data_IF_445461832357
#
_entry.id   IF_445461832357
#
_cell.length_a   1.000
_cell.length_b   1.000
_cell.length_c   1.000
_cell.angle_alpha   90.00
_cell.angle_beta   90.00
_cell.angle_gamma   90.00
#
_symmetry.space_group_name_H-M   'P 1'
#
loop_
_entity.id
_entity.type
_entity.pdbx_description
1 polymer ?
#
# COMPACT_ATOMS: atom_id res chain seq x y z
N UNK A 1 -4.23 34.49 5.15
CA UNK A 1 -5.04 34.65 5.88
C UNK A 1 -6.37 35.13 5.56
N UNK A 2 -7.42 34.48 5.55
CA UNK A 2 -8.65 34.98 5.20
C UNK A 2 -9.31 36.09 5.96
N UNK A 3 -9.93 36.74 5.56
CA UNK A 3 -10.53 37.84 6.37
C UNK A 3 -11.61 37.26 7.26
N UNK A 4 -11.58 37.69 8.22
CA UNK A 4 -12.69 37.28 9.05
C UNK A 4 -14.23 37.56 8.83
N UNK A 5 -14.37 38.72 7.90
CA UNK A 5 -15.97 39.04 7.36
C UNK A 5 -15.89 37.61 6.20
N UNK A 6 -14.86 37.14 5.53
CA UNK A 6 -15.14 35.97 4.45
C UNK A 6 -15.34 34.71 5.25
N UNK A 7 -14.61 34.45 6.74
CA UNK A 7 -14.95 33.41 7.38
C UNK A 7 -16.66 33.61 8.14
N UNK A 8 -16.89 34.84 8.53
CA UNK A 8 -18.39 35.20 8.57
C UNK A 8 -19.22 35.03 7.75
N UNK A 9 -19.30 35.35 6.36
CA UNK A 9 -19.73 34.99 5.26
C UNK A 9 -19.71 33.37 5.12
N UNK A 10 -18.63 32.43 4.95
CA UNK A 10 -18.79 31.26 4.82
C UNK A 10 -19.56 30.53 5.94
N UNK A 11 -19.76 30.96 7.32
CA UNK A 11 -20.39 30.38 8.29
C UNK A 11 -21.59 30.53 7.97
N UNK A 12 -21.91 31.68 7.51
CA UNK A 12 -23.58 32.54 7.13
C UNK A 12 -24.12 31.29 5.93
N UNK A 13 -23.18 31.77 4.85
CA UNK A 13 -23.59 30.21 3.70
C UNK A 13 -23.60 28.95 4.21
N UNK A 14 -22.79 28.56 4.66
CA UNK A 14 -22.79 26.71 5.39
C UNK A 14 -24.67 26.67 6.22
N UNK A 15 -24.85 27.77 7.20
CA UNK A 15 -26.30 27.47 7.30
C UNK A 15 -27.01 27.16 6.80
N UNK A 16 -26.99 27.94 5.35
CA UNK A 16 -28.16 28.31 4.44
C UNK A 16 -28.00 26.36 3.88
N UNK A 17 -27.08 26.22 3.54
CA UNK A 17 -26.53 24.98 2.53
C UNK A 17 -27.13 23.74 3.20
N UNK A 18 -27.95 23.56 2.43
CA UNK A 18 -28.98 22.34 2.61
C UNK A 18 -28.57 21.05 1.42
N UNK A 19 -27.18 20.35 1.73
CA UNK A 19 -27.07 19.38 0.95
C UNK A 19 -28.00 18.41 0.78
N UNK A 20 -27.86 17.81 -0.10
CA UNK A 20 -29.31 16.50 -0.40
C UNK A 20 -29.89 15.74 -0.18
N UNK A 21 -31.07 16.08 0.38
CA UNK A 21 -31.99 15.45 1.42
C UNK A 21 -32.53 14.23 1.15
N UNK A 22 -32.53 13.88 -0.10
CA UNK A 22 -33.20 12.68 -0.56
C UNK A 22 -32.30 11.64 -1.01
N UNK A 23 -32.50 10.23 -0.38
CA UNK A 23 -31.48 9.26 -1.36
C UNK A 23 -30.72 9.31 -2.64
N UNK A 24 -31.79 9.80 -3.32
CA UNK A 24 -31.12 9.81 -4.69
C UNK A 24 -30.24 10.97 -5.17
N UNK A 25 -30.58 12.25 -4.16
CA UNK A 25 -29.50 13.24 -3.76
C UNK A 25 -28.06 13.18 -3.65
N UNK A 26 -28.58 12.74 -2.71
CA UNK A 26 -27.03 11.81 -1.68
C UNK A 26 -26.25 10.76 -3.02
N UNK A 27 -26.64 9.97 -3.29
CA UNK A 27 -26.03 9.24 -4.73
C UNK A 27 -25.68 9.79 -5.35
N UNK A 28 -26.29 11.02 -5.99
CA UNK A 28 -25.79 11.88 -7.05
C UNK A 28 -24.67 12.78 -6.76
N UNK A 29 -25.27 13.35 -5.58
CA UNK A 29 -24.25 14.37 -5.19
C UNK A 29 -22.54 13.22 -4.79
N UNK A 30 -23.08 12.09 -4.16
CA UNK A 30 -21.68 11.29 -3.68
C UNK A 30 -21.31 11.38 -4.69
N UNK A 31 -21.28 10.58 -6.34
CA UNK A 31 -21.19 10.22 -7.53
C UNK A 31 -20.32 11.46 -7.84
N UNK A 32 -20.70 12.58 -8.04
CA UNK A 32 -20.23 13.77 -8.74
C UNK A 32 -19.14 14.46 -7.62
N UNK A 33 -18.96 13.83 -6.46
CA UNK A 33 -18.10 13.87 -5.69
C UNK A 33 -16.37 13.36 -6.15
N UNK A 34 -17.25 12.25 -6.52
CA UNK A 34 -15.67 11.19 -6.79
C UNK A 34 -15.40 11.63 -8.45
N UNK A 35 -15.86 12.42 -8.99
CA UNK A 35 -15.47 12.73 -9.92
C UNK A 35 -14.26 11.84 -11.09
N UNK A 36 -13.20 12.75 -10.73
CA UNK A 36 -11.79 11.50 -11.29
C UNK A 36 -11.21 11.08 -10.58
N UNK A 37 -12.04 10.07 -9.18
CA UNK A 37 -11.62 8.82 -8.31
C UNK A 37 -10.58 9.36 -7.61
N UNK A 38 -9.54 10.36 -7.62
CA UNK A 38 -8.44 10.41 -7.22
C UNK A 38 -8.49 10.54 -5.63
N UNK A 39 -9.41 11.08 -4.75
CA UNK A 39 -9.67 11.28 -3.26
C UNK A 39 -10.56 10.17 -3.31
N UNK A 40 -11.32 9.50 -3.78
CA UNK A 40 -12.54 8.39 -3.32
C UNK A 40 -11.66 7.80 -2.58
N UNK A 41 -12.16 6.67 -1.47
CA UNK A 41 -12.04 5.70 -0.78
C UNK A 41 -12.18 4.22 -2.06
N UNK A 42 -11.55 3.36 -1.25
CA UNK A 42 -11.43 2.21 -2.30
C UNK A 42 -12.58 2.07 -2.69
N UNK A 43 -13.89 1.33 -1.49
CA UNK A 43 -15.33 1.12 -1.57
C UNK A 43 -16.24 1.76 -2.43
N UNK A 44 -15.88 3.08 -2.56
CA UNK A 44 -16.06 4.31 -3.24
C UNK A 44 -15.85 4.08 -4.74
N UNK A 45 -14.59 4.20 -5.25
CA UNK A 45 -14.33 4.03 -6.34
C UNK A 45 -15.12 2.79 -7.33
N UNK A 46 -14.90 1.87 -6.31
CA UNK A 46 -15.08 0.36 -6.69
C UNK A 46 -16.31 -0.16 -7.35
N UNK A 47 -17.10 0.66 -6.26
CA UNK A 47 -18.83 0.60 -6.73
C UNK A 47 -19.39 1.44 -7.62
N UNK A 48 -18.73 2.39 -8.47
CA UNK A 48 -19.00 2.68 -9.62
C UNK A 48 -18.30 2.72 -10.82
N UNK A 49 -17.28 2.20 -10.74
CA UNK A 49 -15.85 1.74 -11.94
C UNK A 49 -15.78 0.21 -11.40
N UNK A 50 -15.80 -0.78 -12.32
CA UNK A 50 -16.09 -2.01 -12.67
C UNK A 50 -14.55 -2.68 -12.72
N UNK A 51 -14.29 -1.58 -13.97
CA UNK A 51 -13.30 -1.57 -14.39
C UNK A 51 -11.95 -0.94 -13.61
N UNK A 52 -12.10 0.08 -12.88
CA UNK A 52 -11.09 0.16 -12.00
C UNK A 52 -11.14 -0.73 -10.99
N UNK A 53 -11.92 -1.50 -10.79
CA UNK A 53 -12.06 -3.09 -9.91
C UNK A 53 -11.08 -4.16 -9.98
N UNK A 54 -11.48 -4.27 -11.59
CA UNK A 54 -10.82 -5.35 -11.86
C UNK A 54 -9.18 -4.93 -12.33
N UNK A 55 -9.05 -3.35 -12.43
CA UNK A 55 -7.66 -3.07 -13.08
C UNK A 55 -6.72 -3.52 -11.66
N UNK A 56 -7.61 -2.92 -10.53
CA UNK A 56 -7.07 -2.82 -9.24
C UNK A 56 -6.66 -3.93 -8.48
N UNK A 57 -7.47 -4.68 -8.63
CA UNK A 57 -7.05 -6.66 -8.52
C UNK A 57 -6.18 -7.20 -9.23
N UNK A 58 -5.51 -6.77 -10.49
CA UNK A 58 -4.29 -7.23 -11.06
C UNK A 58 -3.26 -6.62 -10.71
N UNK A 59 -3.38 -5.04 -10.06
CA UNK A 59 -1.96 -4.65 -9.75
C UNK A 59 -1.87 -5.04 -8.34
N UNK A 60 -2.48 -5.16 -7.33
CA UNK A 60 -2.46 -6.08 -6.31
C UNK A 60 -1.77 -7.36 -5.94
N UNK A 61 -2.32 -8.12 -7.43
CA UNK A 61 -1.35 -9.56 -7.67
C UNK A 61 -0.13 -9.43 -7.77
N UNK A 62 0.68 -8.26 -8.81
CA UNK A 62 1.26 -8.23 -9.52
C UNK A 62 2.21 -7.80 -8.13
N UNK A 63 2.16 -6.10 -7.21
CA UNK A 63 2.52 -5.88 -6.15
C UNK A 63 2.60 -7.28 -5.07
N UNK A 64 2.01 -8.17 -4.77
CA UNK A 64 1.93 -9.25 -3.40
C UNK A 64 3.02 -9.78 -3.85
N UNK A 65 3.47 -10.69 -5.31
CA UNK A 65 4.80 -11.39 -5.83
C UNK A 65 6.04 -10.48 -5.32
N UNK A 66 6.03 -9.31 -4.97
CA UNK A 66 6.97 -8.34 -4.64
C UNK A 66 7.22 -8.18 -3.38
N UNK A 67 6.27 -7.42 -2.25
CA UNK A 67 6.11 -7.12 -1.41
C UNK A 67 5.76 -8.55 0.29
N UNK A 68 5.37 -9.47 -0.65
CA UNK A 68 5.21 -10.65 0.36
C UNK A 68 4.60 -10.66 1.45
N UNK A 69 3.54 -9.54 1.96
CA UNK A 69 2.79 -9.38 3.25
C UNK A 69 2.21 -10.63 3.97
N UNK A 70 2.88 -10.50 4.87
CA UNK A 70 2.41 -11.76 6.24
C UNK A 70 1.77 -11.04 7.70
N UNK A 71 0.50 -11.59 7.78
CA UNK A 71 0.32 -11.35 8.99
C UNK A 71 -0.96 -10.16 8.76
N UNK A 72 -1.94 -9.63 9.37
CA UNK A 72 -2.92 -8.40 9.40
C UNK A 72 -2.76 -7.51 9.39
N UNK A 73 -1.48 -6.73 10.02
CA UNK A 73 -0.43 -5.25 10.18
C UNK A 73 -0.14 -5.23 8.49
N UNK A 74 1.02 -6.23 8.09
CA UNK A 74 1.50 -6.28 7.00
C UNK A 74 0.84 -6.26 5.56
N UNK A 75 -0.58 -7.11 5.73
CA UNK A 75 -1.20 -6.92 4.96
C UNK A 75 -2.21 -5.38 4.61
N UNK A 76 -2.60 -5.30 5.80
CA UNK A 76 -3.41 -4.02 5.64
C UNK A 76 -2.87 -2.78 5.40
N UNK A 77 -1.14 -2.52 5.81
CA UNK A 77 -0.35 -1.81 5.14
C UNK A 77 0.12 -1.72 4.00
N UNK A 78 0.25 -2.75 3.51
CA UNK A 78 0.39 -3.17 2.02
C UNK A 78 -0.77 -3.13 0.85
N UNK A 79 -2.26 -3.27 1.42
CA UNK A 79 -3.45 -2.55 0.61
C UNK A 79 -3.20 -1.03 0.81
N UNK A 80 -2.85 -0.41 1.35
CA UNK A 80 -3.07 1.26 1.78
C UNK A 80 -1.75 1.02 0.22
N UNK A 81 -0.40 0.69 0.63
CA UNK A 81 0.44 0.71 -0.63
C UNK A 81 0.14 0.37 -1.80
N UNK A 82 -0.81 -0.59 -2.10
CA UNK A 82 -1.04 -0.68 -3.69
C UNK A 82 -1.86 0.10 -4.10
N UNK A 83 -3.01 0.58 -3.30
CA UNK A 83 -4.44 1.20 -3.22
C UNK A 83 -3.45 2.94 -3.98
N UNK A 84 -2.32 3.38 -2.74
CA UNK A 84 -2.03 4.85 -3.03
C UNK A 84 -0.98 4.75 -5.00
N UNK A 85 -0.25 3.25 -4.97
CA UNK A 85 0.35 3.02 -6.53
C UNK A 85 -0.44 3.22 -7.69
N UNK A 86 -1.38 2.71 -7.12
CA UNK A 86 -2.68 2.63 -8.54
C UNK A 86 -3.29 3.80 -8.67
N UNK A 87 -3.57 4.82 -7.41
CA UNK A 87 -4.14 5.90 -7.87
C UNK A 87 -3.27 6.74 -8.64
N UNK A 88 -1.71 6.58 -8.24
CA UNK A 88 -0.22 7.51 -8.91
C UNK A 88 -1.03 7.31 -10.53
N UNK A 89 -0.82 5.88 -10.76
CA UNK A 89 -0.94 5.70 -12.10
C UNK A 89 -2.24 5.82 -13.03
N UNK A 90 -3.30 6.28 -12.54
CA UNK A 90 -4.33 7.16 -12.51
C UNK A 90 -4.38 8.35 -12.62
N UNK A 91 -3.60 9.07 -11.61
CA UNK A 91 -3.22 10.50 -11.86
C UNK A 91 -2.31 11.18 -12.92
N UNK A 92 -1.57 10.00 -13.06
CA UNK A 92 -0.50 9.95 -14.43
C UNK A 92 -1.49 10.21 -15.34
N UNK A 93 -2.16 9.35 -15.88
CA UNK A 93 -3.12 9.11 -17.09
C UNK A 93 -3.68 10.20 -17.29
N UNK A 94 -5.02 10.42 -16.52
CA UNK A 94 -5.38 12.19 -15.93
C UNK A 94 -4.60 13.28 -16.30
N UNK A 95 -3.81 13.17 -16.06
CA UNK A 95 -2.65 14.54 -16.43
C UNK A 95 -2.10 14.99 -17.73
N UNK A 96 -2.02 13.11 -18.27
CA UNK A 96 -1.76 13.57 -19.83
C UNK A 96 -3.28 13.67 -20.54
N UNK A 97 -4.51 13.19 -20.08
CA UNK A 97 -5.50 13.06 -21.14
C UNK A 97 -5.93 15.40 -20.90
N UNK A 98 -4.96 15.68 -19.45
CA UNK A 98 -5.45 17.48 -19.47
C UNK A 98 -4.38 17.72 -20.05
N UNK A 99 -3.03 17.43 -19.97
CA UNK A 99 -1.97 17.70 -21.30
C UNK A 99 -2.16 18.38 -22.37
N UNK A 100 -3.03 16.96 -23.29
CA UNK A 100 -3.53 16.57 -24.82
C UNK A 100 -4.37 17.82 -24.98
N UNK A 101 -5.75 17.88 -23.83
CA UNK A 101 -6.55 19.21 -24.38
C UNK A 101 -5.81 21.02 -24.09
N UNK A 102 -4.84 20.84 -22.96
CA UNK A 102 -4.22 22.02 -23.11
C UNK A 102 -3.41 22.46 -23.94
N UNK A 103 -2.61 21.20 -24.48
CA UNK A 103 -2.07 21.57 -26.16
C UNK A 103 -2.81 21.94 -27.17
N UNK A 104 -4.21 21.35 -27.56
CA UNK A 104 -5.36 21.34 -28.32
C UNK A 104 -6.01 22.82 -28.08
N UNK A 105 -6.19 22.96 -27.03
CA UNK A 105 -7.06 24.62 -26.67
C UNK A 105 -6.48 25.13 -25.23
N UNK A 106 -5.10 26.14 -25.89
CA UNK A 106 -4.15 26.58 -24.65
C UNK A 106 -5.33 27.41 -23.92
N UNK A 107 -6.37 28.24 -25.01
CA UNK A 107 -6.90 29.70 -24.42
C UNK A 107 -7.99 29.16 -22.93
N UNK A 108 -8.78 27.62 -22.71
CA UNK A 108 -9.34 27.07 -22.07
C UNK A 108 -9.29 27.56 -21.06
N UNK A 109 -9.68 28.02 -20.16
CA UNK A 109 -9.01 28.70 -18.86
C UNK A 109 -9.40 27.44 -17.82
N UNK A 110 -9.79 26.11 -18.16
CA UNK A 110 -9.77 24.95 -17.34
C UNK A 110 -8.59 24.14 -17.52
N UNK A 111 -8.28 23.76 -18.48
CA UNK A 111 -7.42 22.55 -18.63
C UNK A 111 -6.07 22.57 -17.95
N UNK A 112 -5.43 23.62 -17.98
CA UNK A 112 -3.85 24.18 -17.67
C UNK A 112 -4.55 23.98 -15.99
N UNK A 113 -5.96 24.48 -15.08
CA UNK A 113 -5.50 24.15 -13.74
C UNK A 113 -6.07 22.78 -13.54
N UNK A 114 -6.39 21.94 -13.97
CA UNK A 114 -7.02 20.47 -14.04
C UNK A 114 -5.51 19.42 -13.98
N UNK A 115 -5.00 19.86 -14.64
CA UNK A 115 -3.69 19.55 -15.10
C UNK A 115 -2.82 19.59 -14.07
N UNK A 116 -2.71 21.34 -13.40
CA UNK A 116 -1.79 21.16 -12.26
C UNK A 116 -2.81 20.36 -10.71
N UNK A 117 -3.93 20.11 -11.25
CA UNK A 117 -4.51 19.56 -10.09
C UNK A 117 -4.41 18.14 -9.87
N UNK A 118 -3.95 17.78 -11.48
CA UNK A 118 -3.95 16.30 -11.21
C UNK A 118 -2.38 16.31 -10.67
N UNK A 119 -1.27 17.14 -11.13
CA UNK A 119 -0.08 16.69 -10.94
C UNK A 119 0.23 16.79 -8.94
N UNK A 120 -0.79 17.85 -8.19
CA UNK A 120 -1.00 17.73 -7.25
C UNK A 120 -1.75 16.15 -6.68
N UNK A 121 -2.32 15.80 -6.84
CA UNK A 121 -3.28 14.38 -6.27
C UNK A 121 -1.57 13.07 -6.56
N UNK A 122 -1.14 13.45 -7.66
CA UNK A 122 -0.57 12.57 -7.97
C UNK A 122 0.66 12.86 -6.60
N UNK A 123 0.90 14.06 -6.43
CA UNK A 123 2.67 13.62 -5.65
C UNK A 123 2.30 13.73 -4.17
N UNK A 124 0.33 13.35 -3.73
CA UNK A 124 0.12 13.44 -2.50
C UNK A 124 -0.26 11.86 -2.44
N UNK A 125 -0.40 11.26 -3.51
CA UNK A 125 -0.36 9.80 -3.60
C UNK A 125 0.82 9.05 -3.63
N UNK A 126 1.74 9.67 -3.88
CA UNK A 126 3.45 9.47 -3.96
C UNK A 126 3.77 9.34 -2.86
N UNK A 127 3.62 10.26 -1.70
CA UNK A 127 3.53 10.63 -0.92
C UNK A 127 3.18 9.59 0.36
N UNK A 128 2.01 9.06 0.02
CA UNK A 128 1.26 7.82 1.12
C UNK A 128 1.43 6.51 0.30
N UNK A 129 2.49 6.95 -0.70
CA UNK A 129 2.76 5.18 -1.31
C UNK A 129 3.81 5.06 -0.43
N UNK A 130 4.84 5.83 -0.06
CA UNK A 130 6.29 5.83 0.02
C UNK A 130 6.08 5.60 1.88
N UNK A 131 5.11 6.12 2.23
CA UNK A 131 5.00 6.18 3.49
C UNK A 131 4.42 4.56 3.87
N UNK A 132 3.33 4.50 3.04
CA UNK A 132 2.92 3.06 3.33
C UNK A 132 4.23 1.68 3.09
N UNK A 133 4.99 2.05 1.90
CA UNK A 133 6.14 0.53 2.01
C UNK A 133 6.90 1.11 2.98
N UNK A 134 7.20 2.21 3.37
CA UNK A 134 8.33 2.23 5.16
C UNK A 134 7.61 1.73 5.66
N UNK A 135 6.32 1.97 6.17
CA UNK A 135 5.90 1.29 7.22
C UNK A 135 6.11 -0.31 7.08
N UNK A 136 5.38 -0.68 5.61
CA UNK A 136 5.45 -2.60 5.54
C UNK A 136 7.19 -3.04 5.78
N UNK A 137 8.10 -2.21 5.59
CA UNK A 137 9.33 -2.84 5.66
C UNK A 137 9.52 -2.56 6.75
N UNK A 138 9.31 -1.73 7.67
CA UNK A 138 9.28 -2.08 9.09
C UNK A 138 8.71 -2.83 9.79
N UNK A 139 7.77 -2.91 9.22
CA UNK A 139 6.89 -4.02 10.16
C UNK A 139 7.50 -5.64 9.65
N UNK A 140 7.96 -5.40 8.29
CA UNK A 140 9.00 -6.93 7.58
C UNK A 140 10.09 -7.75 8.46
N UNK A 141 10.82 -6.29 8.71
CA UNK A 141 12.11 -6.04 9.70
C UNK A 141 12.08 -6.44 11.07
N UNK A 142 10.46 -5.90 11.70
CA UNK A 142 10.48 -6.20 13.26
C UNK A 142 9.92 -7.79 13.24
N UNK A 143 9.43 -8.50 12.28
CA UNK A 143 9.08 -10.07 12.01
C UNK A 143 10.38 -10.43 11.77
N UNK A 144 11.35 -10.35 10.86
CA UNK A 144 12.52 -11.03 11.22
C UNK A 144 13.48 -11.19 12.20
N UNK A 145 13.43 -10.28 12.55
CA UNK A 145 14.30 -9.40 13.85
C UNK A 145 13.91 -10.49 15.43
N UNK A 146 12.51 -10.51 15.22
CA UNK A 146 11.58 -11.76 16.23
C UNK A 146 11.59 -13.17 15.78
N UNK A 147 11.94 -13.50 14.31
CA UNK A 147 12.47 -14.94 13.96
C UNK A 147 13.84 -15.23 14.57
N UNK A 148 14.95 -14.49 14.30
CA UNK A 148 16.33 -14.91 14.44
C UNK A 148 16.12 -14.24 16.10
N UNK A 149 15.83 -13.97 17.05
CA UNK A 149 15.68 -14.17 18.40
C UNK A 149 15.13 -15.18 18.85
N UNK A 150 13.66 -16.02 18.05
CA UNK A 150 13.20 -16.89 18.31
C UNK A 150 13.99 -17.97 18.07
N UNK A 151 15.05 -18.23 16.64
CA UNK A 151 15.67 -19.13 16.36
C UNK A 151 16.94 -19.07 17.32
N UNK A 152 17.08 -18.00 18.10
CA UNK A 152 18.16 -18.40 18.82
C UNK A 152 17.62 -19.34 20.37
N UNK A 153 16.66 -18.49 20.90
CA UNK A 153 15.95 -19.26 22.10
C UNK A 153 15.82 -20.83 22.19
N UNK A 154 15.50 -21.30 20.49
CA UNK A 154 15.31 -22.30 20.32
C UNK A 154 16.45 -23.55 19.75
N UNK A 155 17.85 -22.95 19.43
CA UNK A 155 19.12 -23.12 19.48
C UNK A 155 19.65 -23.48 21.21
N UNK A 156 19.24 -22.85 22.23
CA UNK A 156 19.39 -23.13 23.60
C UNK A 156 18.38 -23.79 23.97
N UNK A 157 17.81 -25.06 23.33
CA UNK A 157 16.58 -25.94 23.91
C UNK A 157 15.67 -25.70 24.79
N UNK A 158 15.04 -24.18 24.27
CA UNK A 158 13.76 -23.73 24.61
C UNK A 158 12.92 -23.75 23.54
N UNK A 159 11.60 -24.27 24.04
CA UNK A 159 10.13 -24.43 23.28
C UNK A 159 9.67 -23.04 22.94
N UNK A 160 9.67 -22.80 21.72
CA UNK A 160 9.37 -21.54 20.93
C UNK A 160 8.23 -22.08 20.02
N UNK A 161 7.19 -20.84 20.23
CA UNK A 161 6.31 -20.68 18.65
C UNK A 161 6.75 -20.03 17.38
N UNK A 162 7.14 -20.55 16.69
CA UNK A 162 7.26 -19.61 15.43
C UNK A 162 6.05 -19.06 14.64
N UNK A 163 6.47 -18.05 14.10
CA UNK A 163 5.32 -17.86 12.93
C UNK A 163 5.32 -19.07 11.72
N UNK A 164 3.73 -18.88 11.46
CA UNK A 164 3.73 -20.17 10.41
C UNK A 164 4.14 -19.53 8.88
N UNK A 165 4.51 -18.53 8.74
CA UNK A 165 4.45 -17.80 7.47
C UNK A 165 5.93 -16.82 6.97
N UNK A 166 6.80 -17.30 6.28
CA UNK A 166 7.54 -16.87 6.24
C UNK A 166 8.25 -16.78 4.65
N UNK A 167 8.27 -15.29 4.12
CA UNK A 167 8.14 -15.29 2.55
C UNK A 167 9.65 -15.24 2.18
N UNK A 168 9.97 -16.66 1.36
CA UNK A 168 11.21 -17.56 1.01
C UNK A 168 11.63 -16.65 0.44
N UNK A 169 11.27 -15.89 -0.54
CA UNK A 169 11.85 -14.59 -0.97
C UNK A 169 12.51 -14.00 -0.74
N UNK A 170 12.40 -13.56 0.40
CA UNK A 170 13.15 -12.08 1.23
C UNK A 170 14.02 -13.09 1.93
N UNK A 171 14.12 -14.71 2.48
CA UNK A 171 14.58 -14.84 3.09
C UNK A 171 15.77 -15.29 2.15
N UNK A 172 16.11 -15.31 1.47
CA UNK A 172 16.87 -15.60 0.46
C UNK A 172 18.32 -14.14 0.40
N UNK A 173 17.50 -13.19 0.94
CA UNK A 173 18.41 -11.94 1.01
C UNK A 173 18.34 -11.53 2.57
N UNK A 174 17.95 -11.94 3.32
CA UNK A 174 18.49 -12.00 4.45
C UNK A 174 18.97 -12.40 5.39
N UNK A 175 19.81 -11.80 6.71
CA UNK A 175 20.98 -12.54 7.22
C UNK A 175 20.37 -13.68 7.75
N UNK A 176 19.60 -14.06 8.55
CA UNK A 176 18.68 -14.56 9.70
C UNK A 176 19.33 -16.31 9.16
N UNK A 177 19.55 -16.59 7.69
CA UNK A 177 19.91 -17.91 6.90
C UNK A 177 21.47 -18.08 6.95
N UNK A 178 21.73 -17.06 7.19
CA UNK A 178 23.61 -16.74 7.69
C UNK A 178 24.00 -17.55 9.00
N UNK A 179 23.04 -17.66 10.00
CA UNK A 179 22.79 -17.83 11.06
C UNK A 179 22.43 -19.40 11.54
N UNK A 180 23.18 -19.82 12.12
CA UNK A 180 22.75 -21.37 12.49
C UNK A 180 21.53 -21.06 13.45
N UNK A 181 21.10 -20.29 13.72
CA UNK A 181 19.43 -20.12 14.51
C UNK A 181 19.00 -19.83 13.66
N UNK A 182 19.06 -18.88 12.70
CA UNK A 182 18.22 -18.80 11.91
C UNK A 182 18.19 -19.55 10.62
N UNK A 183 19.17 -20.39 10.01
CA UNK A 183 18.67 -21.65 9.46
C UNK A 183 18.09 -22.70 10.15
N UNK A 184 17.67 -22.85 11.34
CA UNK A 184 17.00 -23.80 12.23
C UNK A 184 15.57 -23.33 12.22
N UNK A 185 15.60 -21.95 12.13
CA UNK A 185 13.97 -21.52 12.85
C UNK A 185 13.48 -21.69 10.92
N UNK A 186 14.27 -21.76 9.78
CA UNK A 186 13.78 -21.80 8.08
C UNK A 186 13.00 -23.30 8.25
N UNK A 187 13.51 -24.03 8.67
CA UNK A 187 14.06 -25.56 8.69
C UNK A 187 12.79 -26.09 9.65
N UNK A 188 12.05 -25.37 10.66
CA UNK A 188 10.92 -25.48 11.30
C UNK A 188 10.17 -24.83 10.68
N UNK A 189 9.93 -23.54 9.96
CA UNK A 189 9.24 -23.12 9.51
C UNK A 189 9.04 -23.57 8.00
N UNK A 190 9.49 -24.19 7.52
CA UNK A 190 9.83 -24.87 6.11
C UNK A 190 7.98 -25.30 6.10
N UNK A 191 7.11 -24.99 5.65
CA UNK A 191 6.14 -25.79 5.25
C UNK A 191 5.63 -26.30 3.95
N UNK A 192 6.69 -25.37 3.02
CA UNK A 192 6.91 -25.22 1.44
C UNK A 192 8.13 -26.46 0.71
N UNK A 193 8.18 -26.85 0.06
CA UNK A 193 9.25 -27.77 -0.52
C UNK A 193 10.39 -26.82 -1.00
N UNK A 194 10.38 -25.19 -1.46
CA UNK A 194 11.19 -24.52 -1.63
C UNK A 194 11.61 -23.99 -0.54
N UNK A 195 11.09 -23.98 0.97
CA UNK A 195 12.51 -23.89 1.73
C UNK A 195 12.55 -24.85 2.25
N UNK A 196 12.63 -26.22 2.73
CA UNK A 196 13.15 -27.34 2.95
C UNK A 196 14.54 -27.45 1.52
N UNK A 197 14.03 -27.26 0.10
CA UNK A 197 15.29 -27.22 -0.51
C UNK A 197 16.21 -26.51 0.18
N UNK A 198 16.18 -24.79 0.50
CA UNK A 198 16.84 -23.81 1.07
C UNK A 198 17.62 -24.39 1.97
N UNK A 199 17.36 -24.93 2.94
CA UNK A 199 17.59 -25.94 4.11
C UNK A 199 18.57 -26.94 3.83
N UNK A 200 18.22 -27.58 2.86
CA UNK A 200 19.05 -28.92 2.44
C UNK A 200 20.53 -28.26 1.72
N UNK A 201 20.58 -27.57 1.02
CA UNK A 201 21.17 -26.74 -0.21
C UNK A 201 22.39 -26.02 0.75
N UNK A 202 22.21 -25.04 2.23
CA UNK A 202 23.12 -24.72 3.34
C UNK A 202 22.94 -25.67 4.00
N UNK A 203 24.38 -26.59 4.10
CA UNK A 203 25.00 -27.25 5.77
C UNK A 203 25.14 -26.20 6.70
N UNK A 204 24.64 -26.81 8.11
CA UNK A 204 24.90 -25.70 9.05
C UNK A 204 26.28 -25.74 9.12
N UNK A 205 26.95 -24.61 9.93
CA UNK A 205 27.90 -24.60 10.15
C UNK A 205 28.65 -25.50 11.28
N UNK A 206 30.01 -25.87 11.23
CA UNK A 206 30.04 -26.63 12.44
C UNK A 206 29.79 -26.42 13.55
N UNK A 207 29.82 -27.40 14.71
CA UNK A 207 29.48 -27.70 15.94
C UNK A 207 30.42 -26.82 16.51
N UNK A 208 31.50 -26.41 16.16
CA UNK A 208 32.50 -25.47 16.68
C UNK A 208 32.12 -23.89 17.02
N UNK A 209 31.47 -23.35 16.52
CA UNK A 209 30.76 -22.31 16.31
C UNK A 209 29.85 -21.61 17.02
N UNK A 210 29.96 -22.57 18.58
CA UNK A 210 28.93 -22.34 19.24
C UNK A 210 29.85 -22.15 20.56
#
# INVERSE_FOLDING_TARGET
MSSQAKQEANRANAQHSTGPTSPEGKATSSRNAVGHGLTAQPNTLFASDTEAQNNFAQHIQKLRKDCLPEGTLEEETFRRYAFATFQINRAQALELQAQDRWINDPDHPKWFSQMERFIKLGALQERRADKSLNELRKLQRDRFAALEVQGEIYAYGKEVTFSKVLPIADLRTHNLYKTSAGLIAISLLATTEEAKLIAKTKPLPPESAL
#
